data_IF_822904203802
#
_entry.id   IF_822904203802
#
_cell.length_a   1.000
_cell.length_b   1.000
_cell.length_c   1.000
_cell.angle_alpha   90.00
_cell.angle_beta   90.00
_cell.angle_gamma   90.00
#
_symmetry.space_group_name_H-M   'P 1'
#
loop_
_entity.id
_entity.type
_entity.pdbx_description
1 polymer ?
#
# COMPACT_ATOMS: atom_id res chain seq x y z
N UNK A 1 19.35 -8.51 16.52
CA UNK A 1 17.95 -8.13 16.03
C UNK A 1 18.09 -8.87 14.34
N UNK A 2 17.48 -9.79 14.49
CA UNK A 2 16.90 -10.12 13.21
C UNK A 2 16.03 -10.00 12.03
N UNK A 3 16.70 -9.26 11.33
CA UNK A 3 15.03 -8.27 10.43
C UNK A 3 15.26 -9.22 9.62
N UNK A 4 14.18 -10.12 9.29
CA UNK A 4 13.67 -10.86 8.06
C UNK A 4 13.37 -10.22 6.93
N UNK A 5 13.74 -9.39 6.01
CA UNK A 5 13.44 -8.56 4.77
C UNK A 5 12.80 -9.77 4.18
N UNK A 6 11.84 -9.67 3.54
CA UNK A 6 11.02 -10.14 2.29
C UNK A 6 11.76 -9.87 0.73
N UNK A 7 12.45 -10.57 0.29
CA UNK A 7 13.31 -10.25 -0.70
C UNK A 7 12.18 -9.82 -2.10
N UNK A 8 11.40 -8.96 -2.14
CA UNK A 8 10.89 -8.37 -3.37
C UNK A 8 12.30 -7.74 -3.79
N UNK A 9 12.82 -7.49 -5.34
CA UNK A 9 13.84 -7.25 -5.57
C UNK A 9 14.10 -5.48 -5.40
N UNK A 10 15.26 -5.32 -4.72
CA UNK A 10 15.36 -4.18 -4.17
C UNK A 10 15.78 -3.19 -5.65
N UNK A 11 15.65 -3.48 -6.75
CA UNK A 11 15.73 -2.37 -8.52
C UNK A 11 14.76 -2.51 -8.86
N UNK A 12 13.45 -3.37 -8.47
CA UNK A 12 12.48 -2.75 -9.62
C UNK A 12 12.23 -1.39 -9.31
N UNK A 13 11.95 -0.26 -10.53
CA UNK A 13 11.60 0.78 -10.10
C UNK A 13 10.06 1.29 -10.73
N UNK A 14 9.10 1.89 -9.74
CA UNK A 14 7.18 1.94 -10.47
C UNK A 14 6.91 3.35 -10.72
N UNK A 15 6.46 3.32 -12.06
CA UNK A 15 6.14 4.65 -12.37
C UNK A 15 4.65 4.37 -12.64
N UNK A 16 3.83 5.19 -12.03
CA UNK A 16 2.35 5.01 -11.76
C UNK A 16 1.58 6.39 -12.25
N UNK A 17 0.56 7.15 -12.88
CA UNK A 17 -0.66 8.00 -12.93
C UNK A 17 -1.66 7.73 -12.79
N UNK A 18 -2.26 7.65 -11.28
CA UNK A 18 -3.95 6.80 -11.47
C UNK A 18 -4.69 8.13 -10.87
N UNK A 19 -5.98 8.08 -10.92
CA UNK A 19 -6.77 8.61 -10.47
C UNK A 19 -8.51 7.40 -10.32
N UNK A 20 -7.99 6.96 -9.13
CA UNK A 20 -8.90 5.77 -8.67
C UNK A 20 -9.48 5.73 -6.97
N UNK A 21 -10.86 4.72 -7.12
CA UNK A 21 -10.90 3.97 -5.54
C UNK A 21 -9.58 3.71 -4.79
N UNK A 22 -8.97 3.86 -3.56
CA UNK A 22 -8.00 3.51 -2.50
C UNK A 22 -7.94 1.61 -2.63
N UNK A 23 -9.76 0.80 -2.45
CA UNK A 23 -9.77 -0.40 -2.56
C UNK A 23 -9.09 -1.11 -3.83
N UNK A 24 -9.73 -0.45 -4.85
CA UNK A 24 -9.16 -0.45 -6.43
C UNK A 24 -7.47 -0.59 -6.60
N UNK A 25 -7.27 0.34 -6.15
CA UNK A 25 -5.72 0.94 -6.13
C UNK A 25 -5.02 0.07 -5.47
N UNK A 26 -5.29 -0.28 -4.25
CA UNK A 26 -4.64 -1.24 -3.71
C UNK A 26 -4.84 -3.02 -4.10
N UNK A 27 -5.43 -3.26 -4.77
CA UNK A 27 -6.13 -4.45 -5.01
C UNK A 27 -5.19 -4.40 -5.91
N UNK A 28 -5.03 -3.47 -7.73
CA UNK A 28 -4.20 -3.31 -8.18
C UNK A 28 -2.58 -3.88 -8.23
N UNK A 29 -2.33 -3.21 -6.97
CA UNK A 29 -0.73 -2.56 -6.64
C UNK A 29 -0.30 -4.23 -6.25
N UNK A 30 -0.96 -4.66 -5.30
CA UNK A 30 -1.03 -6.14 -4.55
C UNK A 30 -0.86 -6.93 -5.33
N UNK A 31 -1.86 -7.53 -6.60
CA UNK A 31 -1.70 -8.57 -7.55
C UNK A 31 -0.42 -8.20 -8.10
N UNK A 32 -0.02 -6.84 -8.93
CA UNK A 32 1.73 -6.66 -9.38
C UNK A 32 2.91 -7.14 -8.58
N UNK A 33 2.24 -6.69 -7.40
CA UNK A 33 3.51 -6.67 -6.35
C UNK A 33 3.54 -8.63 -5.88
N UNK A 34 2.43 -9.41 -6.21
CA UNK A 34 2.57 -10.51 -6.27
C UNK A 34 2.45 -10.99 -4.36
N UNK A 35 1.17 -9.92 -3.68
CA UNK A 35 1.45 -9.79 -1.88
C UNK A 35 -0.13 -10.25 -2.21
N UNK A 36 -0.61 -10.81 -1.04
CA UNK A 36 -1.79 -10.63 -0.38
C UNK A 36 -2.42 -9.85 0.74
N UNK A 37 -3.23 -8.84 0.16
CA UNK A 37 -3.53 -7.76 1.16
C UNK A 37 -4.48 -8.17 2.15
N UNK A 38 -4.35 -7.41 3.45
CA UNK A 38 -4.98 -7.92 4.51
C UNK A 38 -5.30 -6.65 4.68
N UNK A 39 -6.02 -5.72 5.23
CA UNK A 39 -6.60 -4.86 5.45
C UNK A 39 -7.78 -4.63 6.62
N UNK A 40 -7.02 -3.80 7.69
CA UNK A 40 -7.59 -3.67 9.33
C UNK A 40 -9.04 -2.91 9.28
N UNK A 41 -9.97 -3.43 8.48
CA UNK A 41 -11.04 -2.60 8.60
C UNK A 41 -12.21 -1.75 9.81
N UNK A 42 -11.46 -2.70 10.19
CA UNK A 42 -12.49 -2.12 11.93
C UNK A 42 -11.23 -0.76 12.33
N UNK A 43 -9.96 -0.93 12.25
CA UNK A 43 -9.07 0.65 12.12
C UNK A 43 -9.66 1.38 11.61
N UNK A 44 -10.03 1.27 9.74
CA UNK A 44 -10.05 2.34 8.82
C UNK A 44 -11.61 2.83 9.51
N UNK A 45 -12.33 2.29 9.81
CA UNK A 45 -13.67 2.28 10.14
C UNK A 45 -13.51 3.45 11.28
N UNK A 46 -12.49 3.12 12.34
CA UNK A 46 -12.73 3.85 13.45
C UNK A 46 -12.05 5.13 13.69
N UNK A 47 -11.45 5.90 12.05
CA UNK A 47 -10.52 6.69 11.74
C UNK A 47 -11.67 7.40 10.60
N UNK A 48 -12.66 6.74 10.01
CA UNK A 48 -13.70 7.17 9.35
C UNK A 48 -13.00 7.18 7.71
N UNK A 49 -12.10 6.79 7.51
CA UNK A 49 -10.96 6.04 6.32
C UNK A 49 -12.50 5.58 5.64
N UNK A 50 -12.38 6.38 4.06
CA UNK A 50 -13.65 5.69 3.13
C UNK A 50 -12.61 4.73 1.75
N UNK A 51 -12.52 3.94 1.76
CA UNK A 51 -12.16 2.87 0.93
C UNK A 51 -12.44 3.31 -0.27
N UNK A 52 -13.72 3.97 -1.29
CA UNK A 52 -14.18 4.31 -2.24
C UNK A 52 -13.53 5.92 -2.48
N UNK A 53 -12.47 5.97 -1.77
CA UNK A 53 -12.65 7.26 -1.59
C UNK A 53 -10.91 7.76 -2.92
N UNK A 54 -11.41 8.65 -3.85
CA UNK A 54 -10.71 8.44 -5.28
C UNK A 54 -8.75 9.29 -4.85
N UNK A 55 -8.44 8.40 -4.53
CA UNK A 55 -6.86 8.95 -4.44
C UNK A 55 -6.25 9.46 -6.01
N UNK A 56 -5.39 10.50 -6.05
CA UNK A 56 -4.79 10.70 -7.58
C UNK A 56 -2.92 10.66 -6.95
N UNK A 57 -2.52 9.72 -7.48
CA UNK A 57 -1.06 9.64 -7.60
C UNK A 57 -0.46 9.80 -9.04
N UNK A 58 0.81 10.57 -8.91
CA UNK A 58 1.96 10.50 -9.86
C UNK A 58 3.11 10.75 -9.03
N UNK A 59 3.50 9.14 -9.87
CA UNK A 59 4.74 8.85 -9.04
C UNK A 59 5.61 8.09 -10.07
N UNK A 60 6.93 8.53 -10.21
CA UNK A 60 8.07 8.61 -11.31
C UNK A 60 8.85 7.76 -10.49
N UNK A 61 9.86 6.48 -10.61
CA UNK A 61 10.71 5.37 -10.53
C UNK A 61 10.84 5.49 -8.74
N UNK A 62 9.57 5.17 -8.52
CA UNK A 62 9.74 4.99 -7.25
C UNK A 62 10.19 3.66 -6.58
N UNK A 63 10.36 3.05 -5.67
CA UNK A 63 10.90 2.01 -4.85
C UNK A 63 9.28 1.52 -4.77
N UNK A 64 9.24 0.05 -4.46
CA UNK A 64 8.34 -0.26 -3.63
C UNK A 64 7.41 -0.04 -2.50
N UNK A 65 8.68 0.55 -1.90
CA UNK A 65 8.24 0.89 -0.65
C UNK A 65 7.85 2.62 -0.67
N UNK A 66 8.40 3.01 -1.45
CA UNK A 66 7.94 4.46 -1.93
C UNK A 66 6.34 4.22 -2.60
N UNK A 67 6.44 3.72 -3.52
CA UNK A 67 4.98 3.02 -4.25
C UNK A 67 4.10 2.61 -3.15
N UNK A 68 4.46 2.17 -1.92
CA UNK A 68 3.19 2.21 -1.02
C UNK A 68 2.80 3.22 0.05
N UNK A 69 4.03 3.71 0.06
CA UNK A 69 4.24 4.92 1.02
C UNK A 69 3.16 5.67 0.13
N UNK A 70 2.94 6.27 -1.02
CA UNK A 70 2.28 7.06 -1.57
C UNK A 70 0.77 6.81 -1.77
N UNK A 71 0.76 5.63 -1.54
CA UNK A 71 -0.36 5.00 -1.63
C UNK A 71 -1.63 5.21 -0.47
N UNK A 72 -0.77 4.81 0.89
CA UNK A 72 -1.17 4.23 2.18
C UNK A 72 -1.42 5.81 3.39
N UNK A 73 -0.22 6.81 3.02
CA UNK A 73 -0.14 7.82 3.91
C UNK A 73 -0.94 8.93 3.60
N UNK A 74 -1.58 9.65 2.25
CA UNK A 74 -2.31 10.04 2.25
C UNK A 74 -4.11 9.99 2.78
N UNK A 75 -4.49 9.07 3.11
CA UNK A 75 -5.33 8.17 4.13
C UNK A 75 -5.05 7.98 5.63
N UNK A 76 -3.86 8.84 6.01
CA UNK A 76 -3.30 8.44 7.45
C UNK A 76 -3.80 7.14 7.40
N UNK A 77 -2.84 6.13 7.11
CA UNK A 77 -2.89 4.44 6.74
C UNK A 77 -1.17 4.00 6.77
N UNK A 78 -1.01 3.07 7.60
CA UNK A 78 0.09 2.75 7.50
C UNK A 78 0.67 1.25 6.65
N UNK A 79 1.63 0.64 6.49
CA UNK A 79 2.01 -0.60 5.86
C UNK A 79 2.78 -1.54 6.53
N UNK A 80 2.72 -3.16 6.41
CA UNK A 80 3.78 -3.67 6.90
C UNK A 80 3.52 -5.25 5.79
N UNK A 81 4.80 -5.17 5.69
CA UNK A 81 5.11 -6.65 4.44
C UNK A 81 5.56 -8.22 5.42
N UNK A 82 5.00 -9.16 5.73
CA UNK A 82 5.28 -10.39 6.39
C UNK A 82 5.21 -11.28 5.22
N UNK A 83 6.43 -12.03 4.61
CA UNK A 83 5.95 -12.98 4.06
C UNK A 83 5.78 -12.33 2.29
N UNK A 84 4.77 -12.67 2.44
CA UNK A 84 3.62 -12.41 1.23
C UNK A 84 2.12 -11.69 1.30
N UNK A 85 2.21 -11.30 2.63
CA UNK A 85 1.58 -10.70 3.19
C UNK A 85 1.45 -8.98 3.22
N UNK A 86 0.57 -8.27 2.73
CA UNK A 86 0.66 -6.38 2.80
C UNK A 86 -0.58 -6.52 3.86
N UNK A 87 -0.07 -6.43 5.11
CA UNK A 87 -1.10 -5.68 6.16
C UNK A 87 -1.15 -3.97 5.75
N UNK A 88 -2.55 -3.69 5.61
CA UNK A 88 -2.94 -2.40 6.25
C UNK A 88 -3.46 -1.81 7.09
N UNK A 89 -3.39 -0.58 7.63
CA UNK A 89 -3.74 -0.54 8.84
C UNK A 89 -4.02 1.03 9.06
N UNK A 90 -4.96 1.62 10.14
CA UNK A 90 -4.84 3.26 10.64
C UNK A 90 -3.22 3.13 10.97
N UNK A 91 -2.91 4.57 10.29
CA UNK A 91 -1.60 4.62 11.24
C UNK A 91 -1.93 5.35 12.77
N UNK A 92 -0.94 5.76 13.65
CA UNK A 92 -0.89 6.05 14.87
C UNK A 92 -0.90 7.74 14.87
#
# INVERSE_FOLDING_TARGET
SNSNRPTGSSRDLYTLRVAAPFDELLQAISQRLKLEPIIDTQSLTTRGINPEEIIRLEIKDATRDQLLDAIVKPLGLTWSIEIDRLFISAGD
#
